data_IF_825346401619
#
_entry.id   IF_825346401619
#
_cell.length_a   1.000
_cell.length_b   1.000
_cell.length_c   1.000
_cell.angle_alpha   90.00
_cell.angle_beta   90.00
_cell.angle_gamma   90.00
#
_symmetry.space_group_name_H-M   'P 1'
#
loop_
_entity.id
_entity.type
_entity.pdbx_description
1 polymer ?
#
# COMPACT_ATOMS: atom_id res chain seq x y z
N UNK A 1 -11.87 -5.83 12.37
CA UNK A 1 -11.15 -6.58 12.85
C UNK A 1 -9.96 -5.84 13.45
N UNK A 2 -8.99 -5.93 12.31
CA UNK A 2 -7.77 -5.33 13.00
C UNK A 2 -7.61 -3.98 13.58
N UNK A 3 -8.56 -2.88 13.08
CA UNK A 3 -8.97 -1.39 13.50
C UNK A 3 -9.25 -1.78 15.31
N UNK A 4 -10.24 -2.12 15.00
CA UNK A 4 -11.02 -2.70 16.87
C UNK A 4 -9.89 -3.01 17.03
N UNK A 5 -8.79 -4.02 16.84
CA UNK A 5 -7.87 -4.41 17.90
C UNK A 5 -7.09 -3.49 18.52
N UNK A 6 -6.50 -2.91 17.49
CA UNK A 6 -5.97 -1.64 17.90
C UNK A 6 -6.73 -0.55 18.52
N UNK A 7 -7.75 -0.08 18.58
CA UNK A 7 -8.64 0.38 19.96
C UNK A 7 -8.40 0.05 20.91
N UNK A 8 -9.04 -0.91 21.15
CA UNK A 8 -9.03 -1.75 22.24
C UNK A 8 -7.53 -2.34 22.86
N UNK A 9 -6.48 -1.94 22.22
CA UNK A 9 -5.63 -2.10 22.96
C UNK A 9 -4.94 -0.63 23.42
N UNK A 10 -5.25 0.42 22.61
CA UNK A 10 -5.06 1.34 23.08
C UNK A 10 -6.16 2.47 24.21
N UNK A 11 -7.18 1.78 24.44
CA UNK A 11 -7.58 1.78 25.42
C UNK A 11 -7.69 1.26 26.53
N UNK A 12 -7.43 -0.08 26.69
CA UNK A 12 -7.36 -0.57 27.09
C UNK A 12 -5.07 -0.24 28.13
N UNK A 13 -4.86 0.39 27.36
CA UNK A 13 -3.18 1.41 27.77
C UNK A 13 -3.89 2.57 28.40
N UNK A 14 -4.88 3.06 28.17
CA UNK A 14 -4.99 4.23 28.70
C UNK A 14 -5.68 3.95 30.22
N UNK A 15 -6.54 2.88 29.99
CA UNK A 15 -6.76 2.38 31.49
C UNK A 15 -6.18 1.74 32.22
N UNK A 16 -5.10 1.12 31.59
CA UNK A 16 -3.95 1.00 32.80
C UNK A 16 -3.36 1.70 33.73
N UNK A 17 -3.60 3.01 33.20
CA UNK A 17 -2.82 4.32 34.25
C UNK A 17 -3.71 4.97 35.17
N UNK A 18 -5.37 4.17 35.22
CA UNK A 18 -6.20 4.09 36.81
C UNK A 18 -5.68 3.00 37.09
N UNK A 19 -5.69 2.89 38.57
CA UNK A 19 -5.68 1.69 39.38
C UNK A 19 -7.00 1.37 39.66
N UNK A 20 -7.98 2.07 39.26
CA UNK A 20 -9.90 1.66 39.58
C UNK A 20 -10.12 1.37 38.62
N UNK A 21 -9.34 1.20 37.05
CA UNK A 21 -10.55 0.45 36.00
C UNK A 21 -9.44 -0.85 35.46
N UNK A 22 -8.95 -1.60 36.56
CA UNK A 22 -8.27 -2.63 35.78
C UNK A 22 -8.99 -3.90 35.56
N UNK A 23 -10.36 -3.77 36.21
CA UNK A 23 -10.96 -4.66 35.62
C UNK A 23 -11.62 -4.56 34.17
N UNK A 24 -12.13 -3.06 33.71
CA UNK A 24 -11.80 -2.53 32.96
C UNK A 24 -11.43 -3.13 31.61
N UNK A 25 -9.59 -2.71 32.16
CA UNK A 25 -8.42 -2.84 31.32
C UNK A 25 -8.50 -4.32 30.96
N UNK A 26 -8.15 -5.40 31.74
CA UNK A 26 -8.75 -6.58 31.45
C UNK A 26 -9.33 -7.37 30.66
N UNK A 27 -11.14 -6.54 30.71
CA UNK A 27 -11.92 -6.95 29.37
C UNK A 27 -11.70 -6.07 28.19
N UNK A 28 -11.23 -5.49 27.72
CA UNK A 28 -10.65 -4.89 26.68
C UNK A 28 -9.54 -5.33 26.44
N UNK A 29 -8.66 -5.91 26.85
CA UNK A 29 -7.70 -6.77 26.54
C UNK A 29 -8.22 -7.98 25.67
N UNK A 30 -9.32 -8.29 26.53
CA UNK A 30 -9.69 -9.98 26.15
C UNK A 30 -10.33 -9.47 24.58
N UNK A 31 -11.41 -8.15 24.83
CA UNK A 31 -12.02 -8.12 22.95
C UNK A 31 -10.69 -7.45 22.00
N UNK A 32 -9.62 -7.11 22.71
CA UNK A 32 -9.00 -7.09 21.73
C UNK A 32 -8.22 -8.37 21.37
N UNK A 33 -7.98 -9.29 22.06
CA UNK A 33 -7.69 -11.09 21.78
C UNK A 33 -8.79 -11.33 20.85
N UNK A 34 -9.55 -10.96 21.22
CA UNK A 34 -10.81 -11.98 20.29
C UNK A 34 -10.92 -11.20 18.81
N UNK A 35 -10.90 -9.83 18.79
CA UNK A 35 -10.49 -9.22 16.93
C UNK A 35 -9.55 -9.44 16.81
N UNK A 36 -8.40 -9.74 17.46
CA UNK A 36 -7.14 -10.43 17.01
C UNK A 36 -7.22 -12.00 16.35
N UNK A 37 -7.91 -13.08 17.10
CA UNK A 37 -8.55 -14.10 16.49
C UNK A 37 -9.18 -13.90 15.27
N UNK A 38 -9.95 -13.39 15.31
CA UNK A 38 -11.05 -12.82 14.31
C UNK A 38 -10.58 -12.32 12.93
N UNK A 39 -9.28 -11.19 13.21
CA UNK A 39 -8.63 -11.14 11.93
C UNK A 39 -7.85 -11.98 11.18
N UNK A 40 -7.32 -13.06 12.21
CA UNK A 40 -6.95 -14.36 11.17
C UNK A 40 -7.62 -15.50 10.53
N UNK A 41 -9.00 -15.41 11.35
CA UNK A 41 -10.05 -16.37 10.46
C UNK A 41 -10.47 -15.89 9.44
N UNK A 42 -10.81 -14.51 9.59
CA UNK A 42 -10.47 -13.88 8.05
C UNK A 42 -10.29 -14.13 7.27
N UNK A 43 -8.85 -13.71 7.83
CA UNK A 43 -7.55 -13.83 6.26
C UNK A 43 -7.79 -15.30 5.88
N UNK A 44 -7.58 -16.19 6.50
CA UNK A 44 -7.57 -17.47 6.38
C UNK A 44 -8.94 -18.14 5.61
N UNK A 45 -10.10 -17.83 6.10
CA UNK A 45 -11.61 -17.91 4.59
C UNK A 45 -11.45 -17.13 3.75
N UNK A 46 -10.93 -15.49 3.48
CA UNK A 46 -10.56 -15.24 2.16
C UNK A 46 -9.39 -15.73 1.44
N UNK A 47 -8.58 -16.71 2.09
CA UNK A 47 -7.33 -16.95 0.97
C UNK A 47 -7.29 -18.29 0.98
N UNK A 48 -8.51 -18.96 1.72
CA UNK A 48 -9.09 -20.60 1.20
C UNK A 48 -9.96 -20.12 -0.11
N UNK A 49 -10.75 -19.11 -0.21
CA UNK A 49 -11.85 -18.91 -1.32
C UNK A 49 -10.93 -18.10 -2.55
N UNK A 50 -10.20 -17.47 -2.12
CA UNK A 50 -9.26 -16.63 -3.91
C UNK A 50 -8.31 -15.87 -3.03
N UNK A 51 -7.01 -16.44 -3.32
CA UNK A 51 -5.86 -16.51 -2.82
C UNK A 51 -5.35 -15.26 -3.30
N UNK A 52 -5.48 -14.87 -4.66
CA UNK A 52 -5.20 -13.35 -5.56
C UNK A 52 -5.63 -12.38 -5.44
N UNK A 53 -7.02 -12.64 -4.92
CA UNK A 53 -7.57 -11.06 -4.22
C UNK A 53 -7.34 -10.83 -3.06
N UNK A 54 -7.08 -12.05 -2.28
CA UNK A 54 -6.57 -12.04 -0.67
C UNK A 54 -5.34 -11.43 -0.32
N UNK A 55 -4.36 -11.65 -1.52
CA UNK A 55 -3.11 -10.76 -1.33
C UNK A 55 -3.47 -9.22 -1.87
N UNK A 56 -4.22 -8.97 -2.82
CA UNK A 56 -4.32 -7.36 -3.27
C UNK A 56 -5.45 -6.92 -1.85
N UNK A 57 -6.31 -7.69 -1.30
CA UNK A 57 -6.94 -6.57 -0.09
C UNK A 57 -6.30 -6.79 0.91
N UNK A 58 -5.21 -7.50 1.02
CA UNK A 58 -3.80 -6.97 2.33
C UNK A 58 -3.17 -5.76 1.43
N UNK A 59 -2.81 -5.14 0.52
CA UNK A 59 -2.50 -4.04 0.54
C UNK A 59 -3.18 -2.78 -0.21
N UNK A 60 -4.59 -2.95 -0.35
CA UNK A 60 -5.10 -1.97 -0.34
C UNK A 60 -5.48 -1.01 0.25
N UNK A 61 -5.22 -0.07 -0.11
CA UNK A 61 -5.29 1.26 0.93
C UNK A 61 -6.67 1.71 1.76
N UNK A 62 -6.56 1.47 2.77
CA UNK A 62 -8.22 2.04 3.49
C UNK A 62 -8.10 3.30 3.96
N UNK A 63 -8.56 4.30 2.70
CA UNK A 63 -9.25 6.03 2.21
C UNK A 63 -9.72 6.07 4.20
N UNK A 64 -10.72 5.01 4.33
CA UNK A 64 -11.44 5.74 5.53
C UNK A 64 -10.48 5.58 7.04
N UNK A 65 -9.85 4.96 6.92
CA UNK A 65 -8.48 4.85 8.18
C UNK A 65 -7.11 5.25 8.12
N UNK A 66 -7.03 6.36 7.19
CA UNK A 66 -5.75 7.39 7.11
C UNK A 66 -5.02 6.39 5.87
N UNK A 67 -4.99 5.84 4.85
CA UNK A 67 -4.39 5.37 3.72
C UNK A 67 -3.66 4.37 4.22
N UNK A 68 -4.37 3.74 5.58
CA UNK A 68 -3.24 2.57 5.81
C UNK A 68 -3.91 1.02 4.80
N UNK A 69 -2.76 0.30 4.53
CA UNK A 69 -3.01 -0.87 4.11
C UNK A 69 -3.25 -2.16 5.73
N UNK A 70 -4.17 -3.45 4.93
CA UNK A 70 -4.69 -4.15 5.94
C UNK A 70 -3.57 -5.00 6.49
N UNK A 71 -2.14 -5.02 5.81
CA UNK A 71 -0.64 -4.95 6.02
C UNK A 71 -0.01 -4.78 7.19
N UNK A 72 -0.05 -3.45 7.36
CA UNK A 72 0.31 -1.78 8.30
C UNK A 72 -0.55 -2.18 8.88
N UNK A 73 -1.83 -2.07 9.28
CA UNK A 73 -2.86 -2.10 10.56
C UNK A 73 -1.97 -3.67 10.96
N UNK A 74 -1.76 -4.68 10.47
CA UNK A 74 -1.74 -6.23 10.92
C UNK A 74 -0.45 -5.88 12.22
N UNK A 75 0.54 -4.97 11.36
CA UNK A 75 1.93 -4.64 12.01
C UNK A 75 1.66 -4.14 13.17
N UNK A 76 0.75 -2.66 12.80
CA UNK A 76 0.78 -1.89 13.96
C UNK A 76 -0.24 -2.32 15.23
N UNK A 77 -0.46 -3.20 14.89
CA UNK A 77 -1.32 -4.33 16.51
C UNK A 77 -0.38 -5.59 17.28
N UNK A 78 0.54 -5.02 16.31
CA UNK A 78 1.98 -6.66 16.85
C UNK A 78 0.92 -7.96 16.19
N UNK A 79 0.57 -7.90 15.44
CA UNK A 79 -0.44 -9.77 15.63
C UNK A 79 0.68 -10.38 14.66
N UNK A 80 1.45 -11.03 15.13
CA UNK A 80 2.34 -12.18 15.13
C UNK A 80 1.98 -12.88 14.44
N UNK A 81 0.73 -13.43 14.44
CA UNK A 81 0.25 -14.84 13.77
C UNK A 81 -0.29 -14.81 12.53
N UNK A 82 -0.92 -13.10 12.69
CA UNK A 82 -1.89 -12.70 10.90
C UNK A 82 -0.41 -12.84 10.03
N UNK A 83 0.90 -12.37 10.73
CA UNK A 83 1.85 -11.95 9.70
C UNK A 83 2.56 -13.10 9.29
N UNK A 84 2.74 -14.17 10.31
CA UNK A 84 3.11 -15.73 10.20
C UNK A 84 2.21 -16.21 8.99
N UNK A 85 1.01 -15.96 8.35
CA UNK A 85 -0.08 -16.58 7.27
C UNK A 85 0.67 -16.81 6.32
N UNK A 86 0.66 -17.97 5.65
CA UNK A 86 1.15 -18.19 4.30
C UNK A 86 1.05 -16.90 3.26
N UNK A 87 -0.43 -16.42 3.29
CA UNK A 87 -0.83 -14.76 2.70
C UNK A 87 0.77 -14.19 2.68
N UNK A 88 0.47 -13.95 4.18
CA UNK A 88 1.40 -12.70 4.12
C UNK A 88 2.87 -13.12 3.98
N UNK A 89 3.55 -13.84 4.10
CA UNK A 89 4.53 -14.82 3.82
C UNK A 89 4.89 -14.35 2.10
N UNK A 90 3.91 -15.29 1.50
CA UNK A 90 4.15 -14.93 -0.32
C UNK A 90 4.36 -13.69 -0.63
N UNK A 91 3.21 -12.76 0.10
CA UNK A 91 3.33 -11.35 -0.49
C UNK A 91 4.48 -11.14 -0.18
N UNK A 92 4.78 -11.10 1.08
CA UNK A 92 6.26 -10.22 1.29
C UNK A 92 7.42 -10.69 0.63
N UNK A 93 7.10 -12.34 0.34
CA UNK A 93 8.26 -12.55 -1.04
C UNK A 93 8.36 -11.88 -2.17
N UNK A 94 7.16 -11.48 -2.38
CA UNK A 94 6.97 -10.55 -3.83
C UNK A 94 7.42 -9.60 -3.63
N UNK A 95 7.00 -8.64 -2.33
CA UNK A 95 7.26 -7.46 -2.42
C UNK A 95 8.98 -7.41 -2.59
N UNK A 96 9.57 -8.24 -1.65
CA UNK A 96 10.98 -8.28 -1.37
C UNK A 96 11.61 -8.78 -2.75
N UNK A 97 11.63 -9.35 -3.77
CA UNK A 97 11.52 -9.57 -5.04
C UNK A 97 11.59 -8.66 -6.20
N UNK A 98 10.10 -7.71 -5.63
CA UNK A 98 9.95 -6.54 -6.56
C UNK A 98 9.63 -6.96 -8.10
N UNK A 99 10.13 -6.24 -8.73
CA UNK A 99 10.12 -6.67 -10.53
C UNK A 99 11.02 -7.89 -10.67
N UNK A 100 11.68 -8.77 -10.14
CA UNK A 100 12.89 -9.53 -10.26
C UNK A 100 11.59 -11.03 -10.80
N UNK A 101 11.82 -11.50 -11.69
CA UNK A 101 11.13 -13.18 -11.35
C UNK A 101 12.55 -13.79 -11.16
N UNK A 102 12.13 -14.58 -9.36
CA UNK A 102 12.62 -14.99 -8.75
C UNK A 102 12.53 -16.15 -9.31
N UNK A 103 13.47 -17.42 -10.05
CA UNK A 103 13.66 -18.80 -10.12
C UNK A 103 14.75 -19.24 -9.61
N UNK A 104 14.80 -21.27 -8.96
CA UNK A 104 15.47 -21.70 -8.64
C UNK A 104 17.04 -21.11 -9.05
N UNK A 105 17.86 -20.44 -10.03
CA UNK A 105 19.07 -20.31 -10.17
C UNK A 105 19.31 -18.43 -10.07
N UNK A 106 18.26 -17.97 -9.94
CA UNK A 106 18.21 -16.10 -10.11
C UNK A 106 19.07 -15.86 -8.91
N UNK A 107 18.94 -16.28 -7.62
CA UNK A 107 20.40 -15.74 -7.02
C UNK A 107 21.77 -15.84 -7.41
N UNK A 108 21.76 -16.79 -7.93
CA UNK A 108 23.42 -16.77 -8.32
C UNK A 108 23.50 -15.79 -9.87
N UNK A 109 22.62 -15.30 -10.59
CA UNK A 109 22.40 -14.39 -11.29
C UNK A 109 22.61 -13.23 -10.91
N UNK A 110 21.46 -12.87 -9.77
CA UNK A 110 21.97 -11.17 -9.13
C UNK A 110 23.09 -11.36 -8.51
N UNK A 111 23.89 -12.06 -7.85
CA UNK A 111 25.35 -11.86 -7.45
C UNK A 111 26.57 -11.66 -8.64
N UNK A 112 26.00 -12.68 -9.41
CA UNK A 112 27.15 -12.51 -10.36
C UNK A 112 26.76 -10.59 -11.44
N UNK A 113 25.60 -10.42 -11.26
CA UNK A 113 24.64 -8.55 -11.95
C UNK A 113 25.72 -7.70 -10.73
N UNK A 114 25.43 -8.01 -9.60
CA UNK A 114 26.55 -6.72 -8.65
C UNK A 114 27.84 -7.18 -8.80
N UNK A 115 29.10 -7.83 -9.39
CA UNK A 115 30.22 -8.13 -9.76
C UNK A 115 30.20 -7.45 -11.67
N UNK A 116 29.91 -7.95 -11.97
CA UNK A 116 29.57 -7.38 -13.38
C UNK A 116 28.25 -7.50 -14.39
N UNK A 117 27.91 -5.65 -14.21
CA UNK A 117 26.44 -5.15 -14.84
C UNK A 117 26.36 -5.47 -16.32
N UNK A 118 26.75 -6.49 -17.24
CA UNK A 118 26.30 -7.17 -18.27
C UNK A 118 25.59 -8.20 -18.03
N UNK A 119 25.93 -8.47 -16.76
CA UNK A 119 25.00 -9.84 -16.45
C UNK A 119 23.48 -9.25 -16.00
N UNK A 120 23.00 -8.14 -16.05
CA UNK A 120 21.76 -7.32 -15.74
C UNK A 120 20.67 -7.98 -17.04
N UNK A 121 21.26 -7.61 -18.25
CA UNK A 121 20.79 -8.11 -19.65
C UNK A 121 19.91 -9.60 -19.35
N UNK A 122 20.79 -10.82 -18.44
CA UNK A 122 20.33 -11.95 -18.21
C UNK A 122 19.69 -12.38 -17.16
N UNK A 123 19.33 -11.20 -16.09
CA UNK A 123 17.96 -11.15 -15.20
C UNK A 123 16.69 -11.43 -16.07
N UNK A 124 15.78 -12.44 -15.37
CA UNK A 124 14.80 -11.91 -16.24
C UNK A 124 13.81 -10.73 -15.03
N UNK A 125 13.09 -9.92 -15.87
CA UNK A 125 12.59 -9.30 -15.22
C UNK A 125 10.90 -9.45 -15.35
N UNK A 126 9.94 -9.18 -14.14
CA UNK A 126 8.67 -9.08 -14.46
C UNK A 126 7.74 -8.38 -15.83
N UNK A 127 7.15 -8.25 -16.65
CA UNK A 127 6.59 -7.14 -17.23
C UNK A 127 6.11 -6.03 -16.91
N UNK A 128 6.36 -4.95 -17.56
CA UNK A 128 5.44 -3.65 -17.19
C UNK A 128 3.92 -4.22 -16.51
N UNK A 129 3.38 -4.82 -17.54
CA UNK A 129 1.87 -5.10 -16.66
C UNK A 129 1.89 -5.95 -15.55
N UNK A 130 2.65 -6.63 -16.01
CA UNK A 130 2.66 -7.43 -14.62
C UNK A 130 3.46 -7.16 -13.28
N UNK A 131 4.17 -6.07 -13.53
CA UNK A 131 4.39 -5.03 -12.25
C UNK A 131 3.62 -4.36 -11.89
N UNK A 132 2.40 -3.39 -12.74
CA UNK A 132 1.15 -2.70 -12.68
C UNK A 132 0.24 -3.48 -11.91
N UNK A 133 0.34 -4.76 -11.77
CA UNK A 133 -0.96 -5.38 -10.89
C UNK A 133 -0.21 -5.79 -9.59
N UNK A 134 1.31 -6.09 -9.45
CA UNK A 134 2.08 -6.22 -8.22
C UNK A 134 1.41 -5.33 -6.98
N UNK A 135 1.26 -5.66 -6.11
CA UNK A 135 0.65 -4.38 -4.91
C UNK A 135 2.15 -3.42 -4.42
N UNK A 136 2.10 -2.02 -4.40
CA UNK A 136 3.26 -1.48 -4.49
C UNK A 136 3.50 -0.80 -3.54
N UNK A 137 5.19 -0.92 -3.00
CA UNK A 137 5.27 -0.82 -1.69
C UNK A 137 5.62 0.93 -2.12
N UNK A 138 5.47 1.09 -0.06
CA UNK A 138 5.03 2.98 0.11
C UNK A 138 5.82 3.83 -0.71
N UNK A 139 7.20 3.18 -1.20
CA UNK A 139 8.26 4.38 -1.99
C UNK A 139 8.02 4.64 -3.07
N UNK A 140 7.29 3.50 -3.77
CA UNK A 140 6.81 3.32 -4.94
C UNK A 140 5.81 4.14 -5.43
N UNK A 141 4.54 3.97 -4.34
CA UNK A 141 3.37 4.94 -4.20
C UNK A 141 3.94 6.82 -3.44
N UNK A 142 4.83 6.84 -2.87
CA UNK A 142 5.22 8.38 -3.38
C UNK A 142 5.90 8.75 -3.95
N UNK A 143 6.50 8.09 -4.83
CA UNK A 143 7.36 8.68 -6.52
C UNK A 143 6.26 8.51 -7.01
N UNK A 144 4.99 7.84 -7.23
CA UNK A 144 3.88 8.10 -8.36
C UNK A 144 3.02 9.29 -8.09
N UNK A 145 2.82 9.69 -6.70
CA UNK A 145 2.47 11.08 -5.92
C UNK A 145 2.80 12.25 -6.47
N UNK A 146 4.25 11.95 -6.34
CA UNK A 146 4.97 12.79 -6.86
C UNK A 146 5.12 13.19 -8.64
N UNK A 147 5.40 12.32 -9.40
CA UNK A 147 5.26 12.24 -10.71
C UNK A 147 3.79 12.97 -10.81
N UNK A 148 2.98 12.91 -10.43
CA UNK A 148 1.26 13.02 -10.61
C UNK A 148 1.03 14.95 -10.64
N UNK A 149 2.21 15.40 -8.95
CA UNK A 149 1.93 16.12 -9.07
C UNK A 149 2.97 17.16 -9.89
N UNK A 150 3.55 16.78 -10.64
CA UNK A 150 4.49 17.64 -11.33
C UNK A 150 4.01 17.56 -12.81
N UNK A 151 3.40 16.59 -13.22
CA UNK A 151 2.39 16.69 -14.21
C UNK A 151 1.24 17.60 -14.23
N UNK A 152 0.84 17.92 -13.48
CA UNK A 152 -0.82 19.03 -12.68
C UNK A 152 0.27 20.37 -13.06
N UNK A 153 1.93 20.60 -12.67
CA UNK A 153 2.19 21.98 -12.49
C UNK A 153 2.73 22.19 -13.89
N UNK A 154 2.38 21.38 -15.25
CA UNK A 154 3.37 21.81 -16.78
C UNK A 154 2.07 22.18 -17.72
N UNK A 155 0.50 22.27 -17.42
CA UNK A 155 -0.70 22.79 -17.71
C UNK A 155 -1.28 24.04 -17.69
N UNK A 156 0.21 25.07 -17.79
CA UNK A 156 -0.54 26.61 -17.33
C UNK A 156 0.29 27.20 -17.53
N UNK A 157 1.07 27.37 -18.91
CA UNK A 157 1.42 28.70 -19.65
C UNK A 157 1.89 28.24 -21.32
N UNK A 158 1.27 29.56 -21.88
CA UNK A 158 1.73 29.76 -23.27
C UNK A 158 1.25 29.08 -24.29
N UNK A 159 0.50 29.61 -25.07
CA UNK A 159 -0.04 30.07 -26.38
C UNK A 159 -0.29 30.96 -26.69
N UNK A 160 0.52 32.44 -26.68
CA UNK A 160 -0.51 33.86 -27.59
C UNK A 160 -0.23 33.36 -29.11
N UNK A 161 -1.07 33.53 -29.40
CA UNK A 161 -0.99 33.75 -31.17
C UNK A 161 -2.06 34.51 -31.47
N UNK A 162 -1.26 35.73 -31.89
CA UNK A 162 -1.96 36.75 -32.73
C UNK A 162 -2.38 36.67 -33.74
N UNK A 163 -3.82 37.30 -33.93
CA UNK A 163 -4.31 37.79 -35.11
C UNK A 163 -5.09 38.66 -35.35
N UNK A 164 -4.63 39.89 -35.62
CA UNK A 164 -5.43 40.97 -36.55
C UNK A 164 -6.59 41.45 -36.17
N UNK A 165 -6.64 43.06 -35.97
CA UNK A 165 -7.90 43.50 -35.77
C UNK A 165 -7.94 44.41 -37.00
N UNK A 166 -8.91 44.45 -37.49
CA UNK A 166 -9.35 45.40 -38.77
C UNK A 166 -10.50 45.80 -38.61
N UNK A 167 -10.92 46.86 -38.11
CA UNK A 167 -12.39 48.08 -38.27
C UNK A 167 -13.19 47.90 -38.57
N UNK A 168 -14.13 48.37 -37.56
CA UNK A 168 -14.66 49.52 -38.34
C UNK A 168 -15.76 50.61 -37.16
N UNK A 169 -15.26 52.03 -36.91
CA UNK A 169 -15.85 52.61 -36.25
C UNK A 169 -16.94 53.01 -37.02
N UNK A 170 -18.49 53.23 -36.77
CA UNK A 170 -19.67 54.21 -37.69
C UNK A 170 -20.45 54.27 -36.21
N UNK A 171 -21.01 55.24 -35.60
CA UNK A 171 -21.59 56.12 -34.99
C UNK A 171 -23.19 56.33 -35.93
N UNK A 172 -24.24 55.85 -35.29
CA UNK A 172 -25.37 56.65 -35.26
C UNK A 172 -26.84 56.28 -34.65
N UNK A 173 -26.88 57.92 -33.85
CA UNK A 173 -28.52 57.43 -33.41
C UNK A 173 -29.68 57.18 -34.53
N UNK A 174 -30.29 56.70 -33.72
CA UNK A 174 -32.07 57.52 -32.97
C UNK A 174 -32.47 56.49 -32.36
#
# INVERSE_FOLDING_TARGET
ALVACRLYKSLAKEAAEDYLEVEICEELKNHAEDFRKLSLSLLEHCYNHDDAQTLQLLTYELISWGNETCLSLAVMVNNKQFLAHPCCQILLADLWHGGLRMRSHSNLKVLFGLFCPLTIFLLEFKSREELLLQPQTAAEHENDLNDSSSSSSSSGTDSSSDSDFSSDDEFQDV
#
